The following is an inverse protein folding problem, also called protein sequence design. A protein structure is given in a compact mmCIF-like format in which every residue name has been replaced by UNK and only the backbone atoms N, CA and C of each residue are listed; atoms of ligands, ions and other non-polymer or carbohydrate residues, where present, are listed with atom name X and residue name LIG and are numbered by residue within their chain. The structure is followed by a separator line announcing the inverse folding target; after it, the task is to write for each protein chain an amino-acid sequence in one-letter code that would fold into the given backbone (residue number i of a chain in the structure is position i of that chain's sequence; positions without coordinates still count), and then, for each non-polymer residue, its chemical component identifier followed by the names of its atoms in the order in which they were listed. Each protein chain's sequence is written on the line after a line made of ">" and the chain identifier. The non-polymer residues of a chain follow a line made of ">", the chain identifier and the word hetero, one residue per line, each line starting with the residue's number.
data_IF_659774955624
#
_entry.id   IF_659774955624
#
_cell.length_a   1.000
_cell.length_b   1.000
_cell.length_c   1.000
_cell.angle_alpha   90.00
_cell.angle_beta   90.00
_cell.angle_gamma   90.00
#
_symmetry.space_group_name_H-M   'P 1'
#
loop_
_entity.id
_entity.type
_entity.pdbx_description
1 polymer ?
#
# COMPACT_ATOMS: atom_id res chain seq x y z
N UNK A 1 -12.21 1.75 -9.54
CA UNK A 1 -11.82 0.98 -10.48
C UNK A 1 -11.21 0.08 -9.87
N UNK A 2 -11.14 -0.95 -10.31
CA UNK A 2 -9.71 -2.00 -9.75
C UNK A 2 -8.49 -2.22 -10.25
N UNK A 3 -8.03 -3.00 -10.09
CA UNK A 3 -6.31 -3.31 -11.11
C UNK A 3 -6.67 -3.38 -12.38
N UNK A 4 -5.97 -2.86 -13.28
CA UNK A 4 -6.53 -3.15 -14.80
C UNK A 4 -6.01 -4.37 -15.43
N UNK A 5 -6.10 -5.41 -14.59
CA UNK A 5 -6.56 -7.12 -14.76
C UNK A 5 -7.11 -7.71 -14.47
N UNK A 6 -7.26 -8.73 -15.49
CA UNK A 6 -8.45 -9.78 -15.51
C UNK A 6 -7.86 -10.65 -14.36
N UNK A 7 -8.01 -11.02 -13.09
CA UNK A 7 -7.84 -11.48 -11.84
C UNK A 7 -9.26 -13.06 -12.30
N UNK A 8 -7.74 -13.88 -12.60
CA UNK A 8 -9.27 -15.34 -12.71
C UNK A 8 -8.96 -16.27 -11.10
N UNK A 9 -8.73 -16.23 -10.46
CA UNK A 9 -8.70 -16.82 -8.75
C UNK A 9 -7.72 -15.73 -8.05
N UNK A 10 -8.49 -16.04 -6.43
CA UNK A 10 -8.31 -15.61 -5.51
C UNK A 10 -8.38 -16.37 -4.67
N UNK A 11 -7.54 -16.48 -3.50
CA UNK A 11 -7.09 -17.07 -2.39
C UNK A 11 -7.57 -15.63 -0.88
N UNK A 12 -7.61 -16.07 0.22
CA UNK A 12 -6.99 -15.17 0.98
C UNK A 12 -7.19 -16.52 2.29
N UNK A 13 -6.20 -16.18 3.13
CA UNK A 13 -5.69 -16.80 4.42
C UNK A 13 -5.48 -15.89 5.46
N UNK A 14 -6.19 -16.23 6.57
CA UNK A 14 -5.56 -15.83 7.76
C UNK A 14 -4.11 -16.18 8.25
N UNK A 15 -3.23 -15.62 8.68
CA UNK A 15 -2.01 -16.11 8.96
C UNK A 15 -1.95 -15.12 10.79
N UNK A 16 -1.31 -15.71 11.31
CA UNK A 16 -0.29 -15.18 13.12
C UNK A 16 0.87 -14.62 11.98
N UNK A 17 0.86 -13.21 11.99
CA UNK A 17 2.44 -12.77 12.10
C UNK A 17 3.88 -13.28 13.70
N UNK A 18 4.28 -12.66 13.25
CA UNK A 18 5.54 -12.99 14.69
C UNK A 18 5.00 -12.25 15.83
N UNK A 19 5.06 -11.10 15.52
CA UNK A 19 4.40 -10.27 16.48
C UNK A 19 3.00 -10.71 17.24
N UNK A 20 2.33 -11.88 17.27
CA UNK A 20 1.16 -12.50 17.19
C UNK A 20 0.05 -12.09 17.44
N UNK A 21 0.18 -11.20 16.46
CA UNK A 21 -1.14 -10.73 15.29
C UNK A 21 -1.78 -11.00 14.19
N UNK A 22 -2.99 -11.44 14.21
CA UNK A 22 -3.50 -11.62 12.62
C UNK A 22 -3.29 -10.68 11.50
N UNK A 23 -3.17 -11.32 10.65
CA UNK A 23 -3.07 -10.76 9.63
C UNK A 23 -4.14 -11.41 8.51
N UNK A 24 -4.84 -10.97 7.09
CA UNK A 24 -5.32 -11.76 5.90
C UNK A 24 -3.86 -11.30 5.22
N UNK A 25 -4.02 -12.31 4.39
CA UNK A 25 -2.90 -12.34 3.27
C UNK A 25 -3.84 -12.89 1.82
N UNK A 26 -3.79 -11.92 0.76
CA UNK A 26 -4.80 -12.64 -0.50
C UNK A 26 -3.49 -13.33 -1.60
N UNK A 27 -4.20 -13.72 -2.82
CA UNK A 27 -3.23 -14.17 -3.55
C UNK A 27 -3.91 -14.01 -4.76
N UNK A 28 -3.69 -13.67 -5.63
CA UNK A 28 -4.85 -13.21 -6.65
C UNK A 28 -3.36 -14.18 -8.14
N UNK A 29 -4.40 -14.66 -8.75
CA UNK A 29 -3.81 -15.28 -10.50
C UNK A 29 -4.03 -14.36 -11.48
N UNK A 30 -3.26 -14.05 -12.52
CA UNK A 30 -4.04 -13.40 -13.51
C UNK A 30 -4.22 -14.56 -14.68
N UNK A 31 -4.75 -13.60 -15.80
CA UNK A 31 -4.83 -15.17 -17.12
C UNK A 31 -3.16 -15.84 -17.70
N UNK A 32 -2.19 -14.69 -17.15
CA UNK A 32 -0.98 -14.80 -17.72
C UNK A 32 0.02 -15.87 -16.53
N UNK A 33 -0.88 -16.39 -15.49
CA UNK A 33 -0.45 -17.20 -14.32
C UNK A 33 0.52 -16.22 -13.32
N UNK A 34 0.46 -15.11 -13.68
CA UNK A 34 1.29 -14.37 -12.53
C UNK A 34 0.47 -14.21 -11.56
N UNK A 35 1.35 -14.36 -10.22
CA UNK A 35 0.35 -14.57 -8.98
C UNK A 35 0.99 -12.88 -8.01
N UNK A 36 -0.11 -12.20 -7.83
CA UNK A 36 0.34 -10.77 -6.89
C UNK A 36 -0.38 -11.41 -5.45
N UNK A 37 -0.10 -10.61 -4.60
CA UNK A 37 0.37 -10.74 -3.27
C UNK A 37 -0.34 -9.43 -2.13
N UNK A 38 -1.00 -9.51 -1.26
CA UNK A 38 -1.78 -8.30 -0.71
C UNK A 38 -1.82 -8.93 0.50
N UNK A 39 -1.90 -7.88 1.57
CA UNK A 39 -2.49 -7.63 3.08
C UNK A 39 -3.38 -6.68 3.44
N UNK A 40 -4.20 -7.14 5.08
CA UNK A 40 -4.46 -6.89 5.25
C UNK A 40 -4.86 -6.53 6.73
N UNK A 41 -4.21 -5.93 7.90
CA UNK A 41 -3.59 -6.18 9.38
C UNK A 41 -5.29 -5.29 10.19
N UNK A 42 -5.98 -4.92 9.42
CA UNK A 42 -7.53 -4.79 9.94
C UNK A 42 -8.42 -5.82 9.71
N UNK A 43 -7.54 -6.92 8.68
CA UNK A 43 -8.38 -8.31 8.49
C UNK A 43 -10.04 -7.82 7.41
N UNK A 44 -9.74 -6.81 6.52
CA UNK A 44 -10.35 -6.56 5.32
C UNK A 44 -9.76 -7.35 3.99
N UNK A 45 -10.88 -8.50 3.67
CA UNK A 45 -10.36 -9.29 2.53
C UNK A 45 -10.04 -8.40 1.07
N UNK A 46 -11.00 -7.02 1.03
CA UNK A 46 -11.16 -6.39 -0.13
C UNK A 46 -9.71 -5.66 -0.37
N UNK A 47 -9.03 -4.71 0.75
CA UNK A 47 -7.78 -4.28 0.95
C UNK A 47 -6.64 -5.27 0.62
N UNK A 48 -6.82 -6.28 1.22
CA UNK A 48 -5.87 -7.11 0.72
C UNK A 48 -5.66 -8.20 -0.46
N UNK A 49 -7.37 -7.77 -0.93
CA UNK A 49 -7.63 -8.66 -2.76
C UNK A 49 -6.91 -7.25 -3.63
N UNK A 50 -7.29 -6.17 -3.66
CA UNK A 50 -7.03 -5.09 -4.36
C UNK A 50 -5.41 -4.45 -4.33
N UNK A 51 -4.58 -5.11 -3.45
CA UNK A 51 -3.49 -5.19 -2.81
C UNK A 51 -2.82 -5.92 -3.68
N UNK A 52 -2.97 -7.15 -4.08
CA UNK A 52 -2.47 -8.55 -4.76
C UNK A 52 -3.07 -8.48 -6.12
N UNK A 53 -3.94 -7.80 -6.27
CA UNK A 53 -3.93 -7.65 -7.92
C UNK A 53 -3.74 -6.29 -8.56
N UNK A 54 -2.86 -5.35 -7.58
CA UNK A 54 -1.78 -4.30 -7.94
C UNK A 54 -0.50 -4.82 -8.25
N UNK A 55 -0.40 -5.33 -7.15
CA UNK A 55 0.91 -6.37 -7.21
C UNK A 55 1.46 -7.35 -8.59
N UNK A 56 0.14 -8.05 -8.40
CA UNK A 56 0.41 -8.87 -9.36
C UNK A 56 0.74 -8.13 -10.98
N UNK A 57 -0.28 -6.90 -11.24
CA UNK A 57 -0.25 -6.21 -12.68
C UNK A 57 0.67 -5.80 -12.86
N UNK A 58 2.01 -5.18 -11.80
CA UNK A 58 3.00 -4.68 -11.89
C UNK A 58 4.07 -5.70 -12.26
N UNK A 59 3.86 -7.27 -11.79
CA UNK A 59 5.00 -8.14 -11.98
C UNK A 59 3.93 -8.35 -13.45
N UNK A 60 3.33 -8.67 -14.10
CA UNK A 60 2.96 -9.13 -15.06
C UNK A 60 3.35 -7.85 -16.27
N UNK A 61 3.60 -6.70 -15.85
CA UNK A 61 3.93 -5.71 -16.72
C UNK A 61 5.31 -5.56 -16.42
N UNK A 62 6.05 -6.33 -15.52
CA UNK A 62 7.78 -6.49 -15.52
C UNK A 62 8.18 -4.72 -15.35
N UNK A 63 7.06 -4.36 -13.97
CA UNK A 63 7.67 -3.03 -13.88
C UNK A 63 7.55 -2.67 -12.05
N UNK A 64 8.27 -1.98 -11.38
CA UNK A 64 7.92 -2.17 -9.69
C UNK A 64 6.79 -1.04 -9.82
N UNK A 65 5.98 -1.39 -9.34
CA UNK A 65 4.62 -0.63 -8.66
C UNK A 65 4.79 0.71 -8.30
N UNK A 66 5.43 1.26 -7.54
CA UNK A 66 5.98 2.64 -7.86
C UNK A 66 6.62 3.28 -9.00
N UNK A 67 7.10 2.92 -9.80
CA UNK A 67 7.20 3.50 -11.37
C UNK A 67 6.15 3.42 -12.15
N UNK A 68 4.88 2.03 -11.99
CA UNK A 68 3.72 2.44 -12.56
C UNK A 68 2.95 3.40 -12.13
N UNK A 69 3.03 3.55 -10.77
CA UNK A 69 2.26 4.54 -10.10
C UNK A 69 2.70 6.18 -10.16
N UNK A 70 3.84 6.19 -11.29
CA UNK A 70 4.37 7.07 -11.42
C UNK A 70 5.32 8.17 -10.21
N UNK A 71 5.94 6.98 -9.59
CA UNK A 71 6.81 7.97 -8.39
C UNK A 71 8.34 7.90 -9.01
N UNK A 72 8.82 8.65 -8.67
CA UNK A 72 10.31 9.14 -9.23
C UNK A 72 11.46 9.28 -8.58
N UNK A 73 11.30 8.85 -7.20
CA UNK A 73 12.48 8.64 -6.17
C UNK A 73 12.75 7.98 -5.87
N UNK A 74 14.23 7.16 -5.51
CA UNK A 74 14.70 5.53 -5.09
C UNK A 74 14.12 5.34 -3.78
N UNK A 75 13.81 6.76 -3.09
CA UNK A 75 13.54 6.80 -1.62
C UNK A 75 12.65 7.47 -1.06
N UNK A 76 12.33 7.01 -0.13
CA UNK A 76 10.85 7.60 0.62
C UNK A 76 11.16 7.90 2.46
N UNK A 77 11.25 9.32 2.37
CA UNK A 77 11.42 9.51 3.83
C UNK A 77 10.70 8.93 4.83
N UNK A 78 10.85 8.46 5.83
CA UNK A 78 10.13 7.92 7.05
C UNK A 78 10.30 8.69 8.47
N UNK A 79 9.55 9.42 8.85
CA UNK A 79 9.42 9.78 10.25
C UNK A 79 8.15 9.72 11.00
N UNK A 80 8.84 9.99 12.54
CA UNK A 80 7.71 9.37 13.44
C UNK A 80 6.78 10.61 13.50
N UNK A 81 5.47 10.65 13.26
CA UNK A 81 4.52 11.29 13.74
C UNK A 81 3.18 10.92 14.37
N UNK A 82 2.85 11.51 15.88
CA UNK A 82 1.93 11.05 16.62
C UNK A 82 0.80 11.96 16.01
N UNK A 83 0.63 12.30 14.99
CA UNK A 83 -0.93 13.36 14.68
C UNK A 83 -1.83 12.18 14.15
N UNK A 84 -2.99 12.48 14.41
CA UNK A 84 -4.01 11.61 13.16
C UNK A 84 -3.99 11.45 11.74
N UNK A 85 -4.15 10.98 11.57
CA UNK A 85 -4.41 10.62 10.00
C UNK A 85 -6.24 11.46 9.71
N UNK A 86 -6.30 12.11 8.54
CA UNK A 86 -7.57 12.62 8.47
C UNK A 86 -8.04 11.67 8.22
N UNK A 87 -9.43 11.67 8.42
CA UNK A 87 -10.86 11.01 7.69
C UNK A 87 -10.85 10.74 6.68
N UNK A 88 -11.38 9.29 6.27
CA UNK A 88 -11.52 9.17 5.07
C UNK A 88 -12.50 8.99 4.46
N UNK A 89 -12.69 10.28 4.31
CA UNK A 89 -14.10 11.33 3.83
C UNK A 89 -13.42 12.22 2.50
N UNK A 90 -13.64 11.88 1.05
CA UNK A 90 -13.51 12.57 -0.07
C UNK A 90 -13.77 14.17 -0.02
N UNK A 91 -14.91 14.02 0.43
CA UNK A 91 -15.56 15.15 0.16
C UNK A 91 -15.24 16.22 1.05
N UNK A 92 -15.21 16.38 2.17
CA UNK A 92 -14.59 17.14 3.26
C UNK A 92 -12.85 17.59 2.79
N UNK A 93 -12.01 16.21 2.46
CA UNK A 93 -10.78 16.47 2.17
C UNK A 93 -10.43 17.25 0.87
N UNK A 94 -11.27 16.96 -0.23
CA UNK A 94 -10.81 17.44 -0.97
C UNK A 94 -11.66 19.04 -1.20
N UNK A 95 -12.79 19.88 -0.46
CA UNK A 95 -12.98 21.12 0.02
C UNK A 95 -11.53 22.28 0.92
N UNK A 96 -11.57 20.73 1.51
CA UNK A 96 -10.41 21.07 2.53
C UNK A 96 -8.67 21.82 1.67
N UNK A 97 -8.65 21.06 0.58
CA UNK A 97 -7.28 20.77 -0.06
C UNK A 97 -7.92 22.24 -1.18
N UNK A 98 -8.77 21.91 -1.42
CA UNK A 98 -9.07 23.39 -2.73
C UNK A 98 -8.75 25.07 -1.85
N UNK A 99 -9.58 24.85 -0.36
CA UNK A 99 -9.63 26.15 0.38
C UNK A 99 -8.07 25.81 1.37
N UNK A 100 -7.49 25.35 0.57
CA UNK A 100 -5.59 25.24 1.30
C UNK A 100 -5.33 25.16 2.83
N UNK A 101 -6.52 24.55 3.20
CA UNK A 101 -6.42 24.33 4.54
C UNK A 101 -5.48 23.15 5.29
N UNK A 102 -4.90 22.28 4.47
CA UNK A 102 -3.93 21.75 5.20
C UNK A 102 -2.54 22.01 4.72
N UNK A 103 -1.34 21.68 5.61
CA UNK A 103 0.06 22.70 5.29
C UNK A 103 0.19 20.62 5.26
N UNK A 104 -0.04 20.06 5.42
CA UNK A 104 0.19 18.69 4.71
C UNK A 104 -0.89 17.55 5.01
N UNK A 105 -1.02 16.82 3.95
CA UNK A 105 -2.22 15.37 3.86
C UNK A 105 -1.98 14.40 4.51
N UNK A 106 -2.29 14.50 6.09
CA UNK A 106 -1.79 12.99 6.84
C UNK A 106 -2.74 11.86 6.06
N UNK A 107 -3.22 10.70 5.53
CA UNK A 107 -3.71 10.05 5.30
C UNK A 107 -3.19 8.79 5.71
N UNK A 108 -4.31 7.91 5.84
CA UNK A 108 -4.10 6.27 6.40
C UNK A 108 -4.37 5.79 4.97
N UNK A 109 -3.65 4.74 3.55
CA UNK A 109 -3.76 4.42 3.04
C UNK A 109 -4.72 2.89 2.87
N UNK A 110 -5.18 2.37 4.23
CA UNK A 110 -5.58 1.37 4.72
C UNK A 110 -6.74 1.60 4.97
N UNK A 111 -7.54 2.78 5.48
CA UNK A 111 -8.54 3.32 5.72
C UNK A 111 -9.06 3.24 5.01
N UNK A 112 -8.60 3.97 3.95
CA UNK A 112 -9.12 4.81 2.41
C UNK A 112 -9.30 3.66 1.54
N UNK A 113 -9.00 2.36 1.80
CA UNK A 113 -9.77 1.01 1.00
C UNK A 113 -9.01 0.48 -0.06
N UNK A 114 -9.28 1.24 -1.25
CA UNK A 114 -9.16 1.05 -2.70
C UNK A 114 -7.47 2.16 -3.07
N UNK A 115 -6.66 1.72 -3.54
CA UNK A 115 -5.42 2.18 -4.29
C UNK A 115 -5.68 3.16 -4.79
N UNK A 116 -6.96 3.44 -6.06
CA UNK A 116 -6.75 4.88 -6.80
C UNK A 116 -7.37 5.50 -5.92
N UNK A 117 -8.10 5.69 -4.97
CA UNK A 117 -8.77 6.57 -4.40
C UNK A 117 -7.78 6.96 -3.50
N UNK A 118 -6.72 6.47 -2.83
CA UNK A 118 -5.16 6.93 -2.47
C UNK A 118 -4.35 7.60 -3.63
N UNK A 119 -4.69 6.99 -4.79
CA UNK A 119 -3.64 7.49 -6.09
C UNK A 119 -4.81 9.10 -6.21
N UNK A 120 -5.77 9.16 -6.24
CA UNK A 120 -6.53 10.20 -6.74
C UNK A 120 -6.35 11.65 -5.63
N UNK A 121 -6.04 11.10 -4.26
CA UNK A 121 -6.04 12.22 -3.11
C UNK A 121 -4.31 12.28 -3.57
N UNK A 122 -3.24 11.55 -3.56
CA UNK A 122 -2.30 12.08 -3.66
C UNK A 122 -2.12 12.43 -5.18
N UNK A 123 -2.80 12.49 -5.91
CA UNK A 123 -2.56 13.56 -7.35
C UNK A 123 -3.71 15.02 -7.48
N UNK A 124 -4.41 14.30 -6.66
CA UNK A 124 -5.16 16.26 -6.11
C UNK A 124 -4.01 17.14 -5.53
N UNK A 125 -3.43 16.06 -4.01
CA UNK A 125 -2.61 17.01 -3.41
C UNK A 125 -1.59 17.78 -4.01
N UNK A 126 -0.55 16.49 -4.83
CA UNK A 126 0.31 17.09 -6.01
C UNK A 126 0.15 18.48 -6.63
N UNK A 127 -1.42 18.23 -7.13
CA UNK A 127 -1.56 19.32 -8.41
C UNK A 127 -1.81 20.87 -7.24
N UNK A 128 -1.75 21.17 -6.18
CA UNK A 128 -2.10 21.63 -5.20
C UNK A 128 -0.81 22.20 -4.84
N UNK A 129 0.63 21.46 -4.94
CA UNK A 129 1.77 21.56 -4.31
C UNK A 129 1.61 21.63 -2.49
N UNK A 130 0.91 20.84 -2.27
CA UNK A 130 0.62 20.19 -0.56
C UNK A 130 1.20 18.56 -0.60
N UNK A 131 2.40 18.73 0.22
CA UNK A 131 2.67 17.27 0.69
C UNK A 131 2.07 16.64 1.24
N UNK A 132 1.90 15.19 1.38
CA UNK A 132 1.60 14.01 1.38
C UNK A 132 1.99 12.80 2.66
N UNK A 133 1.55 12.65 3.67
CA UNK A 133 2.21 11.56 4.63
C UNK A 133 1.14 10.49 4.79
N UNK A 134 1.82 9.52 4.27
CA UNK A 134 1.08 8.14 4.33
C UNK A 134 1.80 7.70 5.57
N UNK A 135 0.17 7.68 6.06
CA UNK A 135 0.81 6.58 7.61
C UNK A 135 0.61 4.68 7.51
N UNK A 136 2.07 4.60 7.84
CA UNK A 136 1.74 2.91 8.60
C UNK A 136 1.53 2.53 9.61
N UNK A 137 -0.24 2.46 10.12
CA UNK A 137 -0.41 2.36 11.20
C UNK A 137 -0.01 1.48 12.31
N UNK A 138 0.58 0.20 12.21
CA UNK A 138 1.11 -0.33 12.88
C UNK A 138 2.50 -0.65 12.77
N UNK A 139 3.30 0.68 11.89
CA UNK A 139 4.92 0.57 11.57
C UNK A 139 5.26 -0.67 11.38
N UNK A 140 4.40 -1.64 10.64
CA UNK A 140 4.66 -2.71 9.95
C UNK A 140 5.56 -2.91 8.72
N UNK A 141 6.94 -4.02 8.65
CA UNK A 141 7.63 -3.70 7.54
C UNK A 141 6.55 -3.84 6.03
N UNK A 142 5.15 -4.51 5.81
CA UNK A 142 4.55 -4.66 4.92
C UNK A 142 3.81 -3.26 4.90
N UNK A 143 3.29 -2.70 5.92
CA UNK A 143 2.94 -1.25 5.27
C UNK A 143 3.84 -0.04 5.54
N UNK A 144 4.93 -0.03 5.80
CA UNK A 144 5.91 0.76 5.14
C UNK A 144 6.26 0.59 3.92
N UNK A 145 6.50 -0.69 3.25
CA UNK A 145 6.91 -1.04 1.96
C UNK A 145 5.62 -0.46 0.80
N UNK A 146 4.26 -0.69 1.48
CA UNK A 146 3.39 -0.24 0.56
C UNK A 146 3.16 0.54 0.58
N UNK A 147 2.98 1.58 2.06
CA UNK A 147 3.38 3.42 1.76
C UNK A 147 4.00 4.00 0.91
N UNK A 148 5.70 3.30 0.81
CA UNK A 148 6.36 3.92 0.05
C UNK A 148 6.15 3.43 -1.66
N UNK A 149 5.81 2.27 -1.78
CA UNK A 149 4.65 1.73 -3.02
C UNK A 149 4.18 2.84 -4.01
N UNK A 150 2.79 3.05 -3.14
CA UNK A 150 2.43 4.44 -3.02
C UNK A 150 2.66 5.61 -3.25
N UNK A 151 3.88 6.26 -3.00
CA UNK A 151 4.38 7.29 -2.22
C UNK A 151 4.55 8.15 -3.52
N UNK A 152 4.00 8.88 -3.88
CA UNK A 152 4.22 10.30 -5.10
C UNK A 152 5.72 11.26 -4.74
N UNK A 153 6.32 11.81 -5.49
CA UNK A 153 7.20 12.79 -5.42
C UNK A 153 7.60 13.44 -4.15
N UNK A 154 6.27 14.40 -3.68
CA UNK A 154 6.48 15.02 -2.31
C UNK A 154 6.08 14.15 -1.33
N UNK A 155 5.62 13.15 -1.07
CA UNK A 155 5.08 12.20 0.10
C UNK A 155 6.09 11.77 0.51
N UNK A 156 5.99 11.62 2.10
CA UNK A 156 6.85 10.92 2.98
C UNK A 156 5.65 9.63 3.83
N UNK A 157 6.53 8.70 4.72
CA UNK A 157 6.07 7.72 5.30
C UNK A 157 5.90 8.38 6.91
N UNK A 158 4.76 7.94 7.52
CA UNK A 158 4.88 8.59 8.72
C UNK A 158 4.49 7.24 9.46
N UNK A 159 5.14 6.52 10.86
CA UNK A 159 4.96 5.77 11.82
C UNK A 159 4.73 6.32 13.25
N UNK A 160 3.48 6.08 13.88
CA UNK A 160 3.10 6.32 15.48
C UNK A 160 4.36 5.89 15.93
N UNK A 161 5.51 5.44 15.79
CA UNK A 161 6.75 4.75 16.74
C UNK A 161 7.96 4.93 16.10
N UNK A 162 8.96 4.71 17.05
CA UNK A 162 10.42 4.75 16.03
C UNK A 162 10.24 4.10 14.84
N UNK A 163 10.72 5.01 14.09
CA UNK A 163 10.94 4.14 12.70
C UNK A 163 12.09 4.03 12.19
N UNK A 164 11.95 2.54 11.89
CA UNK A 164 13.37 1.50 11.93
C UNK A 164 14.11 1.73 11.07
N UNK A 165 13.96 2.83 10.26
CA UNK A 165 14.88 3.41 9.00
C UNK A 165 14.60 5.00 8.61
N UNK A 166 15.39 5.88 8.50
CA UNK A 166 15.06 7.11 8.35
C UNK A 166 14.10 7.40 6.84
N UNK A 167 15.00 6.19 5.93
CA UNK A 167 14.17 6.31 4.60
C UNK A 167 14.24 4.86 4.48
N UNK A 168 12.94 4.68 3.22
CA UNK A 168 13.10 3.61 2.83
C UNK A 168 13.08 3.44 1.41
N UNK A 169 14.17 2.63 0.87
CA UNK A 169 14.31 2.27 -0.21
C UNK A 169 13.15 1.27 -1.39
N UNK A 170 12.96 1.82 -1.87
CA UNK A 170 12.04 1.02 -2.75
C UNK A 170 12.74 0.27 -3.74
N UNK A 171 11.96 -1.07 -4.04
CA UNK A 171 12.96 -2.17 -4.84
C UNK A 171 12.72 -1.66 -6.13
N UNK A 172 13.79 -2.06 -6.90
CA UNK A 172 13.78 -2.36 -8.40
C UNK A 172 12.91 -3.33 -9.25
N UNK A 173 13.04 -4.36 -8.62
CA UNK A 173 12.44 -5.60 -9.20
C UNK A 173 10.54 -5.37 -9.36
N UNK A 174 9.76 -5.92 -10.25
CA UNK A 174 8.55 -6.02 -10.39
C UNK A 174 7.68 -6.48 -9.21
N UNK A 175 6.41 -5.57 -9.21
CA UNK A 175 5.57 -6.01 -8.08
C UNK A 175 5.58 -4.59 -6.81
N UNK A 176 4.73 -5.19 -5.80
CA UNK A 176 4.81 -4.40 -4.42
C UNK A 176 5.87 -3.61 -3.77
N UNK A 177 6.97 -4.54 -3.96
CA UNK A 177 8.17 -4.55 -2.98
C UNK A 177 8.08 -4.98 -1.51
N UNK A 178 6.78 -6.03 -1.31
CA UNK A 178 7.18 -6.35 -0.01
C UNK A 178 7.43 -7.56 0.28
N UNK A 179 7.97 -7.73 0.86
CA UNK A 179 9.02 -8.76 1.37
C UNK A 179 7.61 -9.89 2.11
N UNK A 180 7.96 -10.30 1.77
CA UNK A 180 6.77 -11.63 2.11
C UNK A 180 7.38 -12.57 3.05
N UNK A 181 8.52 -12.79 2.76
CA UNK A 181 8.98 -13.86 4.16
C UNK A 181 9.67 -13.36 5.22
N UNK A 182 9.48 -12.16 5.49
CA UNK A 182 9.39 -11.11 6.45
C UNK A 182 8.70 -12.19 8.07
N UNK A 183 7.48 -12.98 7.28
CA UNK A 183 6.75 -13.54 8.07
C UNK A 183 6.80 -15.00 7.85
N UNK A 184 7.29 -15.62 9.21
CA UNK A 184 7.03 -17.35 8.57
C UNK A 184 5.43 -18.27 8.34
N UNK A 185 4.91 -17.26 9.22
CA UNK A 185 3.51 -17.35 9.04
C UNK A 185 2.61 -17.56 7.60
N UNK A 186 3.40 -16.68 6.10
CA UNK A 186 3.27 -16.74 5.16
C UNK A 186 3.67 -18.02 4.35
N UNK A 187 5.11 -18.36 4.33
CA UNK A 187 5.94 -19.22 4.54
C UNK A 187 5.14 -20.95 4.65
N UNK A 188 3.79 -20.93 5.32
CA UNK A 188 3.41 -21.70 5.82
C UNK A 188 2.02 -22.02 4.68
N UNK A 189 1.19 -20.74 4.58
CA UNK A 189 0.78 -21.02 3.27
C UNK A 189 0.63 -22.06 2.50
N UNK A 190 -0.43 -22.87 2.34
CA UNK A 190 -0.30 -23.93 1.10
C UNK A 190 -1.88 -23.23 0.38
N UNK A 191 -1.28 -22.72 -0.95
CA UNK A 191 -1.64 -22.26 -2.11
C UNK A 191 -2.42 -23.15 -2.85
N UNK A 192 -3.93 -23.24 -3.07
CA UNK A 192 -4.22 -24.26 -3.77
C UNK A 192 -3.61 -23.81 -5.33
N UNK A 193 -3.45 -24.87 -6.63
CA UNK A 193 -3.58 -24.89 -7.57
C UNK A 193 -5.45 -24.22 -8.72
N UNK A 194 -5.44 -23.34 -9.52
CA UNK A 194 -6.39 -22.63 -10.13
C UNK A 194 -7.04 -24.18 -10.65
N UNK A 195 -8.50 -24.92 -10.14
CA UNK A 195 -9.07 -25.67 -11.01
C UNK A 195 -9.54 -25.91 -11.98
#
# INVERSE_FOLDING_TARGET
>A
MAAPAAVVHTHVHSIRLAAGREALVARVLLKDDTAGFGFSLDLDATVARDMAAWDAHAKSAGTPLWRMLGGTRAEVPVAQDGEPALAPDWEPLHRGLVARRYKMVRMDPFAWGALEKVQSIVAAAARLDTPVALLAPNGHPWEIAWCAALAGEHASIIVRGEPPVPAFRRPEHPGSGVSWASQPGFDAIRWLAPG
#
